data_IF_150941748523
#
_entry.id   IF_150941748523
#
_cell.length_a   1.000
_cell.length_b   1.000
_cell.length_c   1.000
_cell.angle_alpha   90.00
_cell.angle_beta   90.00
_cell.angle_gamma   90.00
#
_symmetry.space_group_name_H-M   'P 1'
#
loop_
_entity.id
_entity.type
_entity.pdbx_description
1 polymer ?
#
# COMPACT_ATOMS: atom_id res chain seq x y z
N UNK A 1 -25.54 -33.81 -51.37
CA UNK A 1 -25.71 -32.81 -50.46
C UNK A 1 -26.78 -33.74 -49.51
N UNK A 2 -26.08 -33.75 -48.30
CA UNK A 2 -26.51 -34.31 -46.96
C UNK A 2 -27.41 -33.14 -46.65
N UNK A 3 -28.68 -33.12 -46.78
CA UNK A 3 -30.05 -32.99 -45.96
C UNK A 3 -30.07 -33.18 -45.08
N UNK A 4 -29.29 -32.55 -43.69
CA UNK A 4 -30.07 -32.52 -42.37
C UNK A 4 -31.03 -33.14 -41.79
N UNK A 5 -30.78 -34.46 -41.78
CA UNK A 5 -32.34 -35.40 -41.56
C UNK A 5 -33.15 -34.61 -40.18
N UNK A 6 -34.34 -34.46 -40.38
CA UNK A 6 -35.37 -33.96 -39.17
C UNK A 6 -34.71 -34.67 -37.82
N UNK A 7 -34.21 -35.61 -37.60
CA UNK A 7 -33.92 -36.40 -36.51
C UNK A 7 -33.02 -35.46 -35.15
N UNK A 8 -31.82 -34.66 -35.76
CA UNK A 8 -31.30 -34.04 -34.48
C UNK A 8 -31.86 -32.38 -33.94
N UNK A 9 -33.42 -32.24 -35.24
CA UNK A 9 -33.80 -30.91 -34.65
C UNK A 9 -34.42 -30.71 -33.35
N UNK A 10 -33.36 -31.24 -31.74
CA UNK A 10 -34.91 -30.99 -30.69
C UNK A 10 -34.80 -29.69 -29.91
N UNK A 11 -34.75 -28.55 -30.75
CA UNK A 11 -34.73 -27.18 -30.28
C UNK A 11 -36.04 -26.82 -31.27
N UNK A 12 -37.18 -26.00 -30.46
CA UNK A 12 -38.05 -25.83 -30.55
C UNK A 12 -37.60 -24.52 -31.21
N UNK A 13 -37.90 -23.57 -32.65
CA UNK A 13 -37.90 -22.90 -33.14
C UNK A 13 -38.52 -21.82 -32.51
N UNK A 14 -37.75 -20.41 -32.07
CA UNK A 14 -38.69 -19.34 -31.46
C UNK A 14 -39.02 -18.51 -32.37
N UNK A 15 -40.62 -17.84 -32.09
CA UNK A 15 -40.90 -16.91 -33.57
C UNK A 15 -40.47 -16.02 -33.14
N UNK A 16 -39.89 -14.75 -33.82
CA UNK A 16 -39.58 -13.24 -33.75
C UNK A 16 -40.74 -12.10 -34.58
N UNK A 17 -41.05 -11.49 -33.61
CA UNK A 17 -42.42 -10.34 -34.00
C UNK A 17 -41.57 -9.10 -34.31
N UNK A 18 -42.05 -9.20 -36.18
CA UNK A 18 -41.20 -7.57 -36.45
C UNK A 18 -42.70 -6.78 -36.62
N UNK A 19 -42.69 -5.83 -35.45
CA UNK A 19 -43.82 -4.29 -35.64
C UNK A 19 -43.41 -3.42 -36.10
N UNK A 20 -43.08 -3.29 -37.18
CA UNK A 20 -42.23 -1.87 -38.03
C UNK A 20 -43.78 -0.89 -37.76
N UNK A 21 -43.50 0.38 -37.11
CA UNK A 21 -44.56 1.57 -38.14
C UNK A 21 -44.50 1.81 -39.16
N UNK A 22 -45.46 2.20 -40.11
CA UNK A 22 -45.77 2.61 -41.50
C UNK A 22 -44.73 3.63 -42.09
N UNK A 23 -44.24 4.65 -40.88
CA UNK A 23 -43.65 5.73 -41.05
C UNK A 23 -42.14 5.56 -40.99
N UNK A 24 -41.98 4.22 -40.83
CA UNK A 24 -40.42 4.10 -40.49
C UNK A 24 -39.54 3.34 -41.60
N UNK A 25 -38.52 4.21 -41.58
CA UNK A 25 -37.82 4.12 -43.28
C UNK A 25 -36.44 3.48 -42.45
N UNK A 26 -36.08 3.43 -41.41
CA UNK A 26 -34.81 2.87 -40.51
C UNK A 26 -34.94 1.85 -39.05
N UNK A 27 -34.45 0.73 -38.75
CA UNK A 27 -34.37 0.31 -37.80
C UNK A 27 -33.29 -0.10 -37.39
N UNK A 28 -32.81 0.28 -36.15
CA UNK A 28 -31.39 -0.30 -35.49
C UNK A 28 -32.17 -1.21 -34.41
N UNK A 29 -31.38 -2.35 -35.02
CA UNK A 29 -31.62 -3.47 -33.76
C UNK A 29 -30.22 -3.25 -32.97
N UNK A 30 -30.72 -3.49 -31.63
CA UNK A 30 -29.07 -3.53 -30.84
C UNK A 30 -28.89 -4.47 -29.46
N UNK A 31 -28.28 -4.44 -28.54
CA UNK A 31 -27.90 -5.68 -27.66
C UNK A 31 -26.95 -6.56 -27.98
N UNK A 32 -26.81 -7.39 -27.30
CA UNK A 32 -25.61 -8.58 -27.48
C UNK A 32 -25.14 -9.41 -29.10
N UNK A 33 -24.53 -9.82 -29.46
CA UNK A 33 -23.81 -10.68 -30.93
C UNK A 33 -25.10 -11.83 -30.45
N UNK A 34 -25.44 -12.64 -29.20
CA UNK A 34 -25.64 -13.73 -28.90
C UNK A 34 -27.38 -13.75 -28.23
N UNK A 35 -27.87 -12.93 -28.78
CA UNK A 35 -29.37 -12.13 -28.49
C UNK A 35 -30.10 -12.47 -30.00
N UNK A 36 -29.94 -13.06 -30.71
CA UNK A 36 -30.25 -13.56 -31.92
C UNK A 36 -30.57 -12.42 -33.39
N UNK A 37 -29.75 -11.35 -32.93
CA UNK A 37 -29.64 -9.83 -34.02
C UNK A 37 -29.98 -10.48 -35.73
N UNK A 38 -28.61 -10.98 -35.77
CA UNK A 38 -28.40 -11.51 -37.07
C UNK A 38 -29.43 -12.57 -37.44
N UNK A 39 -30.01 -13.75 -36.46
CA UNK A 39 -30.85 -14.34 -37.19
C UNK A 39 -32.55 -13.92 -37.40
N UNK A 40 -32.75 -12.89 -36.17
CA UNK A 40 -34.01 -12.18 -36.94
C UNK A 40 -33.76 -11.64 -38.18
N UNK A 41 -32.80 -10.94 -38.40
CA UNK A 41 -32.57 -10.25 -39.93
C UNK A 41 -32.95 -10.86 -41.13
N UNK A 42 -31.86 -12.62 -41.04
CA UNK A 42 -31.97 -13.08 -41.92
C UNK A 42 -33.75 -13.67 -41.94
N UNK A 43 -34.35 -13.97 -41.01
CA UNK A 43 -35.42 -14.37 -40.64
C UNK A 43 -36.53 -13.44 -41.37
N UNK A 44 -36.52 -12.27 -41.44
CA UNK A 44 -37.39 -10.98 -42.16
C UNK A 44 -36.86 -11.17 -43.54
N UNK A 45 -35.54 -11.12 -44.05
CA UNK A 45 -35.28 -10.99 -45.48
C UNK A 45 -35.88 -11.94 -45.90
N UNK A 46 -36.35 -13.67 -45.24
CA UNK A 46 -36.10 -14.75 -46.26
C UNK A 46 -37.84 -14.25 -46.31
N UNK A 47 -38.62 -13.95 -45.11
CA UNK A 47 -40.38 -13.48 -45.27
C UNK A 47 -40.86 -12.61 -46.47
N UNK A 48 -39.55 -11.74 -46.58
CA UNK A 48 -39.76 -10.59 -47.60
C UNK A 48 -39.47 -11.66 -49.29
N UNK A 49 -38.91 -12.23 -49.34
CA UNK A 49 -38.00 -12.66 -50.43
C UNK A 49 -39.40 -14.10 -50.60
N UNK A 50 -40.11 -15.12 -49.94
CA UNK A 50 -41.24 -15.95 -49.78
C UNK A 50 -42.34 -15.33 -50.22
N UNK A 51 -42.59 -13.76 -49.91
CA UNK A 51 -43.94 -12.83 -50.06
C UNK A 51 -43.94 -12.71 -51.79
N UNK A 52 -42.20 -12.15 -51.92
CA UNK A 52 -42.29 -11.93 -53.06
C UNK A 52 -42.02 -12.97 -54.31
N UNK A 53 -42.25 -14.04 -53.96
CA UNK A 53 -42.33 -15.27 -55.01
C UNK A 53 -43.55 -15.92 -54.71
N UNK A 54 -44.84 -15.19 -53.88
CA UNK A 54 -46.20 -15.42 -54.21
C UNK A 54 -46.18 -16.96 -52.90
N UNK A 55 -44.92 -17.26 -52.15
CA UNK A 55 -45.14 -18.39 -51.07
C UNK A 55 -45.61 -17.74 -49.90
N UNK A 56 -46.25 -18.86 -49.05
CA UNK A 56 -46.77 -18.18 -47.57
C UNK A 56 -45.51 -18.31 -47.08
N UNK A 57 -45.70 -16.72 -46.11
CA UNK A 57 -44.39 -16.27 -45.05
C UNK A 57 -44.51 -17.82 -43.84
N UNK A 58 -43.62 -18.18 -43.30
CA UNK A 58 -43.52 -18.51 -42.29
C UNK A 58 -43.73 -17.50 -41.01
N UNK A 59 -45.13 -16.99 -40.90
CA UNK A 59 -45.35 -15.94 -40.00
C UNK A 59 -47.00 -16.15 -39.57
N UNK A 60 -47.74 -16.18 -38.28
CA UNK A 60 -48.50 -16.66 -37.67
C UNK A 60 -48.69 -16.82 -36.33
N UNK A 61 -49.34 -16.81 -35.59
CA UNK A 61 -49.49 -17.29 -34.23
C UNK A 61 -49.78 -18.70 -33.73
N UNK A 62 -49.25 -19.01 -32.79
CA UNK A 62 -49.14 -20.25 -31.93
C UNK A 62 -50.67 -21.28 -31.96
N UNK A 63 -51.38 -20.55 -32.55
CA UNK A 63 -52.59 -20.93 -32.74
C UNK A 63 -53.82 -20.14 -31.62
N UNK A 64 -52.81 -18.77 -30.80
CA UNK A 64 -53.54 -18.32 -29.82
C UNK A 64 -54.09 -16.42 -30.19
N UNK A 65 -54.82 -16.36 -30.53
CA UNK A 65 -55.64 -15.18 -30.79
C UNK A 65 -55.60 -14.24 -31.66
N UNK A 66 -54.73 -13.93 -32.65
CA UNK A 66 -54.02 -13.15 -33.34
C UNK A 66 -54.65 -13.56 -34.77
N UNK A 67 -55.94 -12.45 -34.97
CA UNK A 67 -56.87 -12.25 -35.43
C UNK A 67 -56.49 -11.53 -36.88
N UNK A 68 -55.11 -11.14 -36.90
CA UNK A 68 -54.85 -10.14 -37.33
C UNK A 68 -53.76 -10.54 -38.62
N UNK A 69 -54.18 -10.52 -39.92
CA UNK A 69 -53.29 -11.28 -41.15
C UNK A 69 -51.67 -10.80 -40.41
N UNK A 70 -50.36 -11.53 -40.72
CA UNK A 70 -49.40 -10.94 -41.42
C UNK A 70 -49.23 -10.24 -41.85
N UNK A 71 -48.25 -8.94 -42.19
CA UNK A 71 -48.63 -7.84 -43.34
C UNK A 71 -46.73 -7.23 -43.71
N UNK A 72 -46.18 -7.80 -44.54
CA UNK A 72 -44.93 -7.34 -45.42
C UNK A 72 -45.15 -6.35 -46.39
N UNK A 73 -44.44 -5.48 -46.73
CA UNK A 73 -44.34 -4.49 -47.78
C UNK A 73 -43.94 -5.10 -48.96
N UNK A 74 -44.62 -4.58 -50.04
CA UNK A 74 -44.00 -5.01 -51.06
C UNK A 74 -42.59 -4.41 -51.50
N UNK A 75 -41.72 -5.55 -51.47
CA UNK A 75 -40.73 -5.19 -51.81
C UNK A 75 -40.06 -5.51 -53.47
N UNK A 76 -39.12 -4.58 -54.38
CA UNK A 76 -38.70 -4.83 -55.70
C UNK A 76 -37.34 -5.75 -55.34
N UNK A 77 -36.88 -5.50 -54.53
CA UNK A 77 -35.20 -5.77 -54.19
C UNK A 77 -35.20 -5.94 -52.49
N UNK A 78 -34.53 -7.25 -51.77
CA UNK A 78 -34.12 -7.22 -50.85
C UNK A 78 -32.85 -7.40 -50.78
N UNK A 79 -31.96 -6.20 -50.44
CA UNK A 79 -30.81 -6.39 -50.33
C UNK A 79 -30.01 -6.56 -49.36
N UNK A 80 -28.51 -7.41 -48.89
CA UNK A 80 -28.12 -7.26 -47.78
C UNK A 80 -26.94 -7.64 -47.67
N UNK A 81 -26.08 -7.50 -46.48
CA UNK A 81 -24.92 -7.10 -46.12
C UNK A 81 -24.77 -7.98 -44.87
N UNK A 82 -25.21 -9.69 -45.03
CA UNK A 82 -25.33 -10.15 -44.26
C UNK A 82 -24.08 -11.33 -44.11
N UNK A 83 -23.53 -11.59 -42.38
CA UNK A 83 -22.10 -12.53 -42.45
C UNK A 83 -21.02 -12.01 -41.80
N UNK A 84 -20.36 -13.54 -41.77
CA UNK A 84 -18.72 -12.97 -40.29
C UNK A 84 -17.68 -13.07 -41.53
N UNK A 85 -17.32 -12.32 -41.27
CA UNK A 85 -15.66 -12.24 -41.43
C UNK A 85 -14.58 -13.40 -42.47
N UNK A 86 -15.33 -14.51 -42.33
CA UNK A 86 -14.53 -15.67 -42.67
C UNK A 86 -15.03 -16.49 -43.67
N UNK A 87 -15.27 -15.78 -44.77
CA UNK A 87 -15.70 -16.49 -46.45
C UNK A 87 -14.63 -16.05 -46.95
N UNK A 88 -13.27 -16.47 -46.90
CA UNK A 88 -12.20 -16.41 -47.62
C UNK A 88 -12.35 -16.49 -49.31
N UNK A 89 -13.17 -17.51 -49.36
CA UNK A 89 -13.29 -17.43 -51.18
C UNK A 89 -13.98 -16.49 -52.05
N UNK A 90 -14.42 -15.60 -51.05
CA UNK A 90 -15.27 -14.28 -52.14
C UNK A 90 -14.43 -13.02 -52.08
N UNK A 91 -13.13 -13.40 -51.63
CA UNK A 91 -12.71 -11.65 -50.93
C UNK A 91 -11.77 -11.84 -52.37
N UNK A 92 -10.71 -12.64 -52.81
CA UNK A 92 -9.79 -12.23 -53.79
C UNK A 92 -8.97 -11.68 -53.28
N UNK A 93 -8.39 -11.88 -52.02
CA UNK A 93 -7.15 -11.09 -51.43
C UNK A 93 -7.22 -9.53 -50.92
N UNK A 94 -8.79 -9.39 -50.73
CA UNK A 94 -9.28 -8.49 -49.53
C UNK A 94 -9.03 -8.72 -48.38
N UNK A 95 -8.72 -7.65 -47.14
CA UNK A 95 -9.35 -7.42 -45.65
C UNK A 95 -10.97 -7.28 -45.83
N UNK A 96 -11.67 -8.42 -45.24
CA UNK A 96 -12.89 -8.46 -44.59
C UNK A 96 -13.79 -7.59 -44.24
N UNK A 97 -13.15 -6.28 -44.10
CA UNK A 97 -13.63 -4.46 -43.83
C UNK A 97 -13.83 -4.00 -45.76
N UNK A 98 -12.95 -4.20 -46.20
CA UNK A 98 -12.86 -3.90 -47.71
C UNK A 98 -13.75 -4.71 -48.54
N UNK A 99 -14.16 -6.03 -48.12
CA UNK A 99 -15.23 -6.42 -48.61
C UNK A 99 -16.14 -6.00 -48.09
N UNK A 100 -16.73 -6.06 -46.86
CA UNK A 100 -18.03 -5.34 -46.54
C UNK A 100 -18.22 -4.09 -47.09
N UNK A 101 -17.33 -2.70 -47.40
CA UNK A 101 -17.05 -1.81 -48.04
C UNK A 101 -17.42 -1.60 -49.07
N UNK A 102 -17.19 -2.29 -50.38
CA UNK A 102 -17.74 -3.14 -51.56
C UNK A 102 -18.89 -3.64 -51.76
N UNK A 103 -19.50 -4.52 -51.33
CA UNK A 103 -20.91 -4.90 -50.60
C UNK A 103 -21.69 -3.36 -50.21
N UNK A 104 -21.76 -2.82 -49.42
CA UNK A 104 -22.38 -1.90 -49.08
C UNK A 104 -22.07 -0.61 -50.21
N UNK A 105 -21.21 -0.35 -51.26
CA UNK A 105 -21.26 0.21 -52.16
C UNK A 105 -21.95 -0.20 -53.38
N UNK A 106 -22.26 -1.87 -53.31
CA UNK A 106 -22.93 -2.15 -54.31
C UNK A 106 -24.47 -1.57 -53.87
N UNK A 107 -25.09 -2.23 -53.01
CA UNK A 107 -26.21 -2.19 -51.70
C UNK A 107 -26.70 -0.60 -52.26
N UNK A 108 -26.36 0.47 -52.12
CA UNK A 108 -25.98 1.29 -52.69
C UNK A 108 -26.55 2.26 -53.90
N UNK A 109 -25.43 1.85 -54.59
CA UNK A 109 -25.86 1.57 -56.04
C UNK A 109 -26.88 1.07 -56.67
N UNK A 110 -27.26 0.02 -56.06
CA UNK A 110 -28.71 -0.54 -56.28
C UNK A 110 -30.02 -0.35 -56.15
N UNK A 111 -29.73 0.51 -54.91
CA UNK A 111 -31.06 1.16 -54.67
C UNK A 111 -30.88 2.72 -55.12
N UNK A 112 -30.12 3.13 -55.59
CA UNK A 112 -30.29 4.47 -55.72
C UNK A 112 -30.35 4.03 -57.37
N UNK A 113 -30.65 3.16 -58.18
CA UNK A 113 -30.85 2.74 -59.51
C UNK A 113 -32.78 2.29 -59.35
N UNK A 114 -33.17 2.13 -58.17
CA UNK A 114 -34.18 1.78 -57.94
C UNK A 114 -35.43 2.55 -57.61
N UNK A 115 -34.60 4.05 -57.25
CA UNK A 115 -35.48 5.17 -56.40
C UNK A 115 -35.80 5.71 -57.51
N UNK A 116 -37.10 5.33 -58.34
CA UNK A 116 -37.75 5.73 -59.19
C UNK A 116 -39.59 6.23 -58.70
N UNK A 117 -39.28 7.05 -57.01
CA UNK A 117 -40.11 8.09 -56.09
C UNK A 117 -40.83 7.30 -55.19
N UNK A 118 -40.71 5.83 -55.69
CA UNK A 118 -42.03 4.84 -54.44
C UNK A 118 -41.23 4.02 -53.70
N UNK A 119 -39.55 3.40 -53.63
CA UNK A 119 -38.58 3.17 -52.97
C UNK A 119 -38.85 2.24 -52.30
N UNK A 120 -38.71 0.89 -53.43
CA UNK A 120 -39.34 -0.26 -53.00
C UNK A 120 -38.61 -1.11 -52.85
N UNK A 121 -36.93 -0.90 -52.02
CA UNK A 121 -36.33 -1.21 -51.72
C UNK A 121 -36.28 -1.39 -50.48
N UNK A 122 -35.82 -3.21 -49.76
CA UNK A 122 -35.75 -3.10 -48.09
C UNK A 122 -34.09 -3.52 -48.23
N UNK A 123 -33.31 -2.66 -47.30
CA UNK A 123 -32.19 -3.30 -46.97
C UNK A 123 -31.72 -3.57 -45.59
N UNK A 124 -30.63 -4.50 -45.45
CA UNK A 124 -30.58 -5.48 -44.24
C UNK A 124 -29.26 -5.61 -43.94
N UNK A 125 -28.69 -4.71 -43.20
CA UNK A 125 -26.80 -4.44 -42.27
C UNK A 125 -26.51 -5.35 -41.37
N UNK A 126 -26.16 -6.29 -41.67
CA UNK A 126 -25.71 -7.07 -40.01
C UNK A 126 -24.26 -6.28 -39.69
N UNK A 127 -24.46 -5.37 -38.63
CA UNK A 127 -22.92 -4.88 -38.10
C UNK A 127 -22.11 -4.11 -38.98
N UNK A 128 -23.16 -2.59 -39.84
CA UNK A 128 -22.40 -1.77 -40.40
C UNK A 128 -21.08 -1.14 -40.11
N UNK A 129 -19.54 -1.10 -40.84
CA UNK A 129 -18.57 -0.35 -40.14
C UNK A 129 -17.68 -1.59 -38.89
N UNK A 130 -18.54 -2.94 -39.15
CA UNK A 130 -17.13 -3.69 -38.18
C UNK A 130 -16.14 -4.12 -38.37
N UNK A 131 -14.84 -4.37 -38.31
CA UNK A 131 -14.20 -5.13 -38.30
C UNK A 131 -13.15 -4.00 -38.69
N UNK A 132 -13.01 -2.51 -38.07
CA UNK A 132 -12.11 -1.37 -38.36
C UNK A 132 -12.17 -1.01 -36.93
N UNK A 133 -11.56 0.02 -36.36
CA UNK A 133 -11.42 0.69 -35.66
C UNK A 133 -13.35 1.39 -35.17
N UNK A 134 -12.82 1.24 -33.91
CA UNK A 134 -14.66 1.69 -33.47
C UNK A 134 -14.96 2.82 -33.79
N UNK A 135 -14.41 3.99 -33.38
CA UNK A 135 -14.96 5.42 -33.57
C UNK A 135 -15.00 5.44 -34.90
N UNK A 136 -13.89 5.16 -36.01
CA UNK A 136 -14.13 5.39 -37.18
C UNK A 136 -15.28 4.38 -37.68
N UNK A 137 -15.51 3.29 -37.11
CA UNK A 137 -16.96 2.15 -37.88
C UNK A 137 -18.00 2.75 -37.46
N UNK A 138 -18.22 3.06 -35.99
CA UNK A 138 -19.17 4.29 -35.54
C UNK A 138 -19.60 5.10 -36.97
N UNK A 139 -18.88 6.28 -36.89
CA UNK A 139 -18.92 7.02 -37.69
C UNK A 139 -19.51 6.61 -39.75
N UNK A 140 -18.73 5.79 -40.15
CA UNK A 140 -19.32 5.26 -41.28
C UNK A 140 -20.50 4.36 -41.43
N UNK A 141 -20.67 3.64 -40.18
CA UNK A 141 -21.54 3.30 -39.92
C UNK A 141 -23.44 4.28 -39.91
N UNK A 142 -22.99 5.01 -39.12
CA UNK A 142 -23.49 6.46 -38.92
C UNK A 142 -24.54 7.16 -40.84
N UNK A 143 -23.24 7.26 -41.41
CA UNK A 143 -23.02 7.87 -42.77
C UNK A 143 -24.10 7.17 -44.10
N UNK A 144 -23.35 5.23 -43.64
CA UNK A 144 -24.11 4.42 -44.50
C UNK A 144 -25.24 4.28 -44.34
N UNK A 145 -25.75 4.10 -43.00
CA UNK A 145 -27.46 4.00 -42.26
C UNK A 145 -28.54 5.46 -43.10
N UNK A 146 -27.76 6.41 -42.71
CA UNK A 146 -28.37 7.52 -43.40
C UNK A 146 -28.73 7.74 -44.96
N UNK A 147 -27.59 7.02 -45.85
CA UNK A 147 -27.88 7.18 -46.91
C UNK A 147 -28.76 5.87 -47.73
N UNK A 148 -28.56 5.01 -46.64
CA UNK A 148 -29.28 3.77 -46.81
C UNK A 148 -31.19 4.13 -46.90
N UNK A 149 -31.23 4.31 -45.65
CA UNK A 149 -32.72 5.68 -45.34
C UNK A 149 -33.64 6.45 -46.61
N UNK A 150 -32.61 7.51 -46.84
CA UNK A 150 -33.25 7.84 -47.96
C UNK A 150 -33.41 7.28 -49.31
N UNK A 151 -32.60 6.01 -49.56
CA UNK A 151 -33.06 5.23 -50.70
C UNK A 151 -33.77 4.62 -51.03
N UNK A 152 -34.60 3.66 -49.56
CA UNK A 152 -34.85 2.68 -49.69
C UNK A 152 -36.28 2.70 -48.69
N UNK A 153 -36.85 1.91 -49.08
CA UNK A 153 -38.26 1.74 -48.20
C UNK A 153 -37.80 1.59 -46.91
N UNK A 154 -37.01 0.67 -46.17
CA UNK A 154 -37.08 0.09 -45.03
C UNK A 154 -35.49 -0.46 -45.33
N UNK A 155 -34.62 0.56 -44.23
CA UNK A 155 -33.51 0.10 -43.79
C UNK A 155 -33.54 -0.80 -42.40
N UNK A 156 -32.77 -2.23 -42.35
CA UNK A 156 -32.77 -2.76 -41.06
C UNK A 156 -31.30 -3.10 -40.79
N UNK A 157 -31.22 -2.55 -39.53
CA UNK A 157 -29.86 -2.74 -39.27
C UNK A 157 -29.10 -3.24 -37.94
N UNK A 158 -28.49 -4.06 -37.52
CA UNK A 158 -27.76 -4.57 -36.21
C UNK A 158 -26.94 -3.30 -35.82
N UNK A 159 -26.12 -3.20 -34.57
CA UNK A 159 -25.37 -3.08 -34.40
C UNK A 159 -24.96 -2.98 -32.70
N UNK A 160 -23.81 -2.53 -32.30
CA UNK A 160 -23.72 -2.65 -31.09
C UNK A 160 -22.32 -1.26 -30.95
N UNK A 161 -22.66 -0.16 -31.44
CA UNK A 161 -21.80 0.77 -31.63
C UNK A 161 -23.44 1.79 -30.67
N UNK A 162 -22.53 2.42 -30.33
CA UNK A 162 -23.24 3.95 -28.94
C UNK A 162 -24.30 4.67 -30.22
N UNK A 163 -23.17 5.21 -31.25
CA UNK A 163 -23.67 6.19 -32.29
C UNK A 163 -24.74 6.31 -33.25
N UNK A 164 -24.66 4.70 -33.61
CA UNK A 164 -25.71 4.25 -33.98
C UNK A 164 -27.77 3.95 -33.24
N UNK A 165 -27.08 3.86 -32.14
CA UNK A 165 -28.24 4.18 -31.01
C UNK A 165 -28.03 5.40 -30.82
N UNK A 166 -27.61 6.60 -30.93
CA UNK A 166 -27.83 7.78 -31.20
C UNK A 166 -28.21 8.49 -32.31
N UNK A 167 -28.02 7.67 -33.29
CA UNK A 167 -28.83 8.12 -34.49
C UNK A 167 -30.29 7.89 -34.34
N UNK A 168 -30.52 6.62 -33.99
CA UNK A 168 -31.86 6.30 -33.70
C UNK A 168 -32.85 7.51 -33.12
N UNK A 169 -31.47 7.57 -31.82
CA UNK A 169 -32.67 9.22 -30.65
C UNK A 169 -32.08 10.58 -31.12
N UNK A 170 -31.36 10.52 -31.78
CA UNK A 170 -31.12 11.84 -32.35
C UNK A 170 -32.84 12.88 -33.15
N UNK A 171 -33.79 11.94 -33.43
CA UNK A 171 -35.28 12.60 -33.87
C UNK A 171 -35.00 12.30 -35.35
N UNK A 172 -34.28 11.60 -35.99
CA UNK A 172 -33.67 11.14 -37.25
C UNK A 172 -35.06 10.58 -37.28
N UNK A 173 -36.19 11.45 -38.95
CA UNK A 173 -37.63 10.86 -39.05
C UNK A 173 -37.50 9.72 -39.78
N UNK A 174 -38.63 8.81 -39.16
CA UNK A 174 -38.63 7.57 -39.75
C UNK A 174 -37.74 6.50 -38.92
N UNK A 175 -36.90 7.26 -38.13
CA UNK A 175 -36.06 6.25 -37.25
C UNK A 175 -36.62 5.25 -36.06
N UNK A 176 -36.11 4.17 -35.76
CA UNK A 176 -37.20 3.16 -34.74
C UNK A 176 -35.76 2.80 -34.13
N UNK A 177 -35.85 2.54 -33.23
CA UNK A 177 -34.81 0.92 -32.11
C UNK A 177 -35.86 0.08 -32.10
N UNK A 178 -35.11 -0.71 -31.75
CA UNK A 178 -35.15 -2.34 -30.65
C UNK A 178 -34.13 -3.13 -30.11
N UNK A 179 -34.47 -3.14 -29.56
CA UNK A 179 -33.36 -4.18 -28.88
C UNK A 179 -33.57 -5.57 -28.77
N UNK A 180 -32.80 -6.65 -28.79
CA UNK A 180 -32.71 -8.30 -28.61
C UNK A 180 -32.82 -8.14 -26.98
N UNK A 181 -33.72 -8.84 -26.65
CA UNK A 181 -33.93 -9.62 -25.25
C UNK A 181 -33.15 -10.25 -25.21
N UNK A 182 -32.24 -10.94 -23.89
CA UNK A 182 -31.04 -11.57 -23.58
C UNK A 182 -31.37 -12.46 -22.92
N UNK A 183 -31.89 -13.56 -22.08
CA UNK A 183 -31.62 -13.82 -20.79
C UNK A 183 -30.41 -13.98 -20.24
N UNK A 184 -30.25 -13.48 -18.97
CA UNK A 184 -29.22 -13.38 -18.46
C UNK A 184 -28.76 -14.68 -17.33
N UNK A 185 -30.15 -15.34 -16.86
CA UNK A 185 -29.58 -16.32 -16.23
C UNK A 185 -29.30 -17.96 -17.35
N UNK A 186 -29.79 -17.49 -18.18
CA UNK A 186 -30.07 -19.06 -19.23
C UNK A 186 -28.81 -18.84 -20.08
N UNK A 187 -28.49 -17.78 -20.08
CA UNK A 187 -27.80 -17.23 -21.39
C UNK A 187 -27.87 -17.58 -22.82
N UNK A 188 -29.42 -17.84 -22.91
CA UNK A 188 -30.11 -17.98 -24.30
C UNK A 188 -30.86 -16.58 -25.12
N UNK A 189 -30.91 -16.75 -26.19
CA UNK A 189 -31.88 -15.50 -26.75
C UNK A 189 -32.87 -15.74 -26.82
N UNK A 190 -34.07 -14.57 -25.95
CA UNK A 190 -35.49 -15.25 -26.61
C UNK A 190 -35.79 -15.05 -27.27
N UNK A 191 -35.45 -14.33 -28.30
CA UNK A 191 -35.67 -13.91 -29.81
C UNK A 191 -36.70 -12.92 -29.87
N UNK A 192 -36.80 -11.91 -28.65
CA UNK A 192 -37.98 -10.98 -28.84
C UNK A 192 -37.58 -10.15 -28.90
N UNK A 193 -37.99 -8.98 -29.86
CA UNK A 193 -37.55 -7.49 -29.87
C UNK A 193 -38.35 -6.92 -29.26
N UNK A 194 -38.13 -5.98 -28.49
CA UNK A 194 -38.26 -4.90 -27.90
C UNK A 194 -38.26 -2.98 -28.36
N UNK A 195 -39.20 -3.25 -28.92
CA UNK A 195 -38.95 -1.84 -29.59
C UNK A 195 -39.31 -0.37 -28.50
N UNK A 196 -38.63 0.37 -28.97
CA UNK A 196 -38.34 1.44 -28.14
C UNK A 196 -37.10 1.48 -27.30
N UNK A 197 -36.65 0.18 -27.00
CA UNK A 197 -35.73 0.09 -26.25
C UNK A 197 -34.05 0.05 -27.02
N UNK A 198 -33.16 0.14 -26.00
CA UNK A 198 -31.33 -0.57 -26.25
C UNK A 198 -31.50 -1.36 -25.40
N UNK A 199 -30.46 -2.21 -26.39
CA UNK A 199 -30.18 -3.22 -25.56
C UNK A 199 -28.50 -3.27 -25.00
N UNK A 200 -28.26 -3.21 -23.97
CA UNK A 200 -26.85 -3.40 -23.69
C UNK A 200 -26.07 -4.43 -23.87
N UNK A 201 -24.73 -4.18 -24.35
CA UNK A 201 -23.68 -5.15 -24.45
C UNK A 201 -23.39 -5.79 -23.67
N UNK A 202 -23.79 -6.27 -23.11
CA UNK A 202 -23.23 -7.41 -21.44
C UNK A 202 -22.00 -9.14 -21.77
N UNK A 203 -21.16 -8.04 -22.38
CA UNK A 203 -20.46 -9.08 -22.57
C UNK A 203 -19.33 -9.69 -21.61
N UNK A 204 -19.12 -9.25 -20.38
CA UNK A 204 -18.61 -9.73 -19.37
C UNK A 204 -19.38 -10.78 -18.83
N UNK A 205 -20.74 -10.19 -18.38
CA UNK A 205 -21.77 -11.30 -17.84
C UNK A 205 -22.04 -12.44 -18.57
N UNK A 206 -22.33 -11.73 -19.85
CA UNK A 206 -22.04 -13.35 -20.76
C UNK A 206 -20.80 -14.42 -20.66
N UNK A 207 -19.54 -13.36 -20.50
CA UNK A 207 -18.30 -14.64 -20.34
C UNK A 207 -18.40 -14.97 -18.96
N UNK A 208 -18.97 -14.32 -18.11
CA UNK A 208 -18.57 -14.77 -16.38
C UNK A 208 -20.00 -16.32 -16.62
N UNK A 209 -21.10 -16.08 -17.04
CA UNK A 209 -21.56 -17.18 -17.25
C UNK A 209 -21.33 -18.46 -17.88
N UNK A 210 -20.68 -18.14 -18.77
CA UNK A 210 -19.96 -18.98 -19.78
C UNK A 210 -18.93 -20.09 -19.43
N UNK A 211 -18.84 -19.83 -17.64
CA UNK A 211 -17.14 -19.95 -17.00
C UNK A 211 -15.83 -19.06 -17.34
N UNK A 212 -16.44 -17.97 -17.02
CA UNK A 212 -14.48 -17.57 -17.44
C UNK A 212 -14.39 -17.45 -15.89
N UNK A 213 -12.91 -17.58 -15.67
CA UNK A 213 -12.38 -17.16 -14.41
C UNK A 213 -12.99 -16.22 -14.10
N UNK A 214 -13.13 -15.84 -12.28
CA UNK A 214 -13.58 -15.30 -11.79
C UNK A 214 -12.94 -13.53 -11.33
N UNK A 215 -11.59 -14.07 -11.52
CA UNK A 215 -10.57 -13.18 -10.64
C UNK A 215 -10.76 -12.30 -12.59
N UNK A 216 -10.92 -12.80 -13.59
CA UNK A 216 -10.47 -12.38 -15.26
C UNK A 216 -12.10 -11.53 -15.55
N UNK A 217 -12.96 -11.98 -14.55
CA UNK A 217 -14.25 -11.01 -14.85
C UNK A 217 -14.42 -10.09 -14.33
N UNK A 218 -13.45 -10.04 -12.69
CA UNK A 218 -13.46 -8.84 -11.79
C UNK A 218 -12.33 -8.09 -12.32
N UNK A 219 -10.85 -8.40 -12.69
CA UNK A 219 -10.48 -7.74 -13.89
C UNK A 219 -10.70 -7.01 -14.81
N UNK A 220 -11.88 -7.29 -15.72
CA UNK A 220 -12.09 -7.03 -16.77
C UNK A 220 -13.25 -5.92 -16.15
N UNK A 221 -14.21 -6.34 -15.50
CA UNK A 221 -15.09 -5.07 -15.31
C UNK A 221 -14.20 -4.18 -14.16
N UNK A 222 -13.47 -4.12 -13.56
CA UNK A 222 -12.67 -3.03 -13.18
C UNK A 222 -11.72 -2.21 -13.69
N UNK A 223 -11.36 -3.11 -15.21
CA UNK A 223 -10.75 -2.18 -16.05
C UNK A 223 -12.25 -1.49 -17.36
N UNK A 224 -13.19 -2.56 -17.54
CA UNK A 224 -14.20 -1.37 -18.29
C UNK A 224 -14.85 -0.16 -17.29
N UNK A 225 -15.05 -0.23 -16.17
CA UNK A 225 -15.35 1.08 -14.79
C UNK A 225 -14.42 1.62 -14.90
N UNK A 226 -12.94 2.00 -14.89
CA UNK A 226 -12.42 2.95 -15.23
C UNK A 226 -12.50 3.73 -16.18
N UNK A 227 -12.12 2.53 -17.79
CA UNK A 227 -12.40 3.82 -18.92
C UNK A 227 -13.96 4.22 -18.88
N UNK A 228 -15.14 4.26 -18.94
CA UNK A 228 -16.43 4.87 -18.57
C UNK A 228 -16.16 5.86 -17.74
N UNK A 229 -15.47 5.75 -16.66
CA UNK A 229 -15.13 7.62 -15.64
C UNK A 229 -14.15 7.82 -16.59
N UNK A 230 -13.40 7.46 -17.13
CA UNK A 230 -12.53 8.42 -17.99
C UNK A 230 -13.31 9.11 -19.37
N UNK A 231 -14.20 8.35 -20.14
CA UNK A 231 -14.76 8.97 -20.62
C UNK A 231 -15.67 10.48 -19.85
N UNK A 232 -16.33 9.52 -19.06
CA UNK A 232 -17.50 10.53 -18.47
C UNK A 232 -17.08 11.54 -17.94
N UNK A 233 -15.27 11.71 -17.20
CA UNK A 233 -14.61 12.56 -16.81
C UNK A 233 -14.25 13.93 -17.75
N UNK A 234 -14.08 13.29 -19.07
CA UNK A 234 -13.90 13.94 -20.19
C UNK A 234 -15.21 14.86 -21.03
N UNK A 235 -16.47 14.14 -20.52
CA UNK A 235 -17.73 14.95 -20.84
C UNK A 235 -18.49 15.66 -19.89
N UNK A 236 -17.50 15.96 -18.34
CA UNK A 236 -18.33 16.94 -17.45
C UNK A 236 -19.28 15.57 -16.74
N UNK A 237 -19.91 14.67 -16.92
CA UNK A 237 -21.09 13.63 -16.31
C UNK A 237 -20.36 13.30 -14.73
N UNK A 238 -21.25 13.33 -13.75
CA UNK A 238 -20.74 13.20 -12.56
C UNK A 238 -21.60 11.79 -12.09
N UNK A 239 -22.34 11.66 -12.69
CA UNK A 239 -23.14 10.37 -12.12
C UNK A 239 -22.48 9.16 -11.90
N UNK A 240 -21.34 8.87 -12.11
CA UNK A 240 -21.01 7.31 -11.75
C UNK A 240 -19.58 8.13 -10.10
N UNK A 241 -19.86 8.69 -9.75
CA UNK A 241 -18.65 8.82 -7.92
C UNK A 241 -19.23 8.29 -6.98
N UNK A 242 -20.52 8.46 -6.94
CA UNK A 242 -20.66 7.64 -5.44
C UNK A 242 -20.66 6.22 -4.70
N UNK A 243 -21.13 5.27 -5.68
CA UNK A 243 -20.49 3.89 -4.95
C UNK A 243 -19.57 3.40 -4.93
N UNK A 244 -18.49 3.99 -6.26
CA UNK A 244 -17.81 2.66 -6.41
C UNK A 244 -16.27 3.63 -5.93
N UNK A 245 -16.58 4.89 -5.19
CA UNK A 245 -15.31 5.50 -4.57
C UNK A 245 -15.56 4.97 -2.94
N UNK A 246 -16.90 4.34 -2.69
CA UNK A 246 -16.90 3.76 -1.38
C UNK A 246 -15.89 2.56 -1.63
N UNK A 247 -16.17 1.89 -2.66
CA UNK A 247 -15.79 0.46 -2.62
C UNK A 247 -13.95 0.60 -2.54
N UNK A 248 -13.27 1.81 -3.40
CA UNK A 248 -11.93 2.16 -3.43
C UNK A 248 -11.50 2.43 -1.97
N UNK A 249 -12.41 3.10 -1.16
CA UNK A 249 -11.98 3.31 0.01
C UNK A 249 -12.43 2.18 0.90
N UNK A 250 -12.94 1.44 0.91
CA UNK A 250 -13.12 0.21 1.87
C UNK A 250 -12.05 -0.97 1.35
N UNK A 251 -11.65 -0.57 0.15
CA UNK A 251 -10.36 -1.52 0.01
C UNK A 251 -9.11 -0.65 0.49
N UNK A 252 -8.88 0.43 0.57
CA UNK A 252 -8.08 0.76 0.88
C UNK A 252 -7.39 1.22 2.41
N UNK A 253 -8.77 1.58 3.26
CA UNK A 253 -9.07 0.92 4.55
C UNK A 253 -8.80 -0.48 5.20
N UNK A 254 -9.30 -1.34 4.23
CA UNK A 254 -8.71 -2.72 4.77
C UNK A 254 -7.52 -3.17 4.86
N UNK A 255 -6.50 -2.76 3.39
CA UNK A 255 -4.97 -2.53 3.48
C UNK A 255 -4.62 -2.00 4.65
N UNK A 256 -4.77 -0.56 4.90
CA UNK A 256 -4.14 -0.11 5.87
C UNK A 256 -4.65 -1.06 6.87
N UNK A 257 -5.35 -1.38 7.25
CA UNK A 257 -5.81 -2.30 9.18
C UNK A 257 -5.09 -3.61 8.59
N UNK A 258 -4.42 -4.28 7.56
CA UNK A 258 -3.71 -5.15 7.26
C UNK A 258 -2.11 -4.60 7.64
N UNK A 259 -1.68 -3.61 6.99
CA UNK A 259 -0.48 -3.02 7.76
C UNK A 259 -0.14 -2.83 8.88
N UNK A 260 -1.31 -2.29 9.43
CA UNK A 260 -1.33 -1.83 10.79
C UNK A 260 -1.47 -3.43 12.04
N UNK A 261 -1.89 -3.91 11.50
CA UNK A 261 -2.14 -5.45 12.46
C UNK A 261 -0.89 -5.76 12.42
N UNK A 262 -0.18 -6.14 10.75
CA UNK A 262 1.69 -6.08 10.96
C UNK A 262 2.50 -5.49 11.32
N UNK A 263 2.42 -4.33 11.49
CA UNK A 263 3.53 -3.31 11.86
C UNK A 263 3.22 -3.46 13.75
N UNK A 264 1.83 -3.89 14.48
CA UNK A 264 1.62 -4.11 16.05
C UNK A 264 1.96 -5.45 16.43
N UNK A 265 2.29 -6.51 15.64
CA UNK A 265 2.61 -7.55 15.50
C UNK A 265 3.68 -7.17 15.88
N UNK A 266 4.77 -7.10 15.21
CA UNK A 266 6.19 -6.37 15.13
C UNK A 266 6.50 -6.14 15.86
N UNK A 267 5.84 -4.93 16.49
CA UNK A 267 6.13 -4.06 17.97
C UNK A 267 6.35 -4.98 18.87
N UNK A 268 4.87 -5.87 19.13
CA UNK A 268 4.82 -6.42 20.00
C UNK A 268 6.40 -7.62 20.63
N UNK A 269 6.62 -8.20 19.09
CA UNK A 269 7.18 -9.34 19.24
C UNK A 269 9.12 -8.34 19.70
N UNK A 270 9.13 -6.99 19.40
CA UNK A 270 10.06 -5.92 19.56
C UNK A 270 10.21 -5.95 21.20
N UNK A 271 9.06 -5.61 21.49
CA UNK A 271 8.72 -5.60 22.82
C UNK A 271 9.51 -6.60 24.28
N UNK A 272 8.79 -7.39 23.76
CA UNK A 272 9.04 -9.38 24.47
C UNK A 272 10.62 -9.24 24.16
N UNK A 273 11.35 -9.36 22.72
CA UNK A 273 12.82 -9.22 22.97
C UNK A 273 13.27 -8.22 24.05
N UNK A 274 13.01 -6.76 24.02
CA UNK A 274 13.85 -6.19 24.68
C UNK A 274 13.38 -6.25 25.87
N UNK A 275 12.37 -6.84 26.70
CA UNK A 275 11.94 -7.28 28.34
C UNK A 275 12.97 -8.61 28.61
N UNK A 276 13.18 -9.42 27.55
CA UNK A 276 14.23 -10.74 27.83
C UNK A 276 15.28 -9.99 27.87
N UNK A 277 16.10 -9.00 26.76
CA UNK A 277 17.39 -8.42 27.03
C UNK A 277 17.83 -7.68 28.35
N UNK A 278 16.18 -7.06 28.80
CA UNK A 278 16.68 -6.60 29.87
C UNK A 278 16.70 -7.45 31.30
N UNK A 279 16.00 -8.50 31.19
CA UNK A 279 15.93 -9.11 32.27
C UNK A 279 17.31 -10.22 32.48
N UNK A 280 18.35 -10.12 31.01
CA UNK A 280 19.56 -10.60 30.90
C UNK A 280 20.40 -9.84 31.73
N UNK A 281 20.47 -8.81 30.95
CA UNK A 281 21.09 -7.32 31.93
C UNK A 281 21.19 -6.96 33.26
N UNK A 282 19.93 -7.01 33.25
CA UNK A 282 20.17 -6.81 35.13
C UNK A 282 20.61 -8.10 36.09
N UNK A 283 20.35 -9.07 35.20
CA UNK A 283 20.55 -10.39 36.20
C UNK A 283 21.93 -10.34 36.08
N UNK A 284 23.08 -10.82 34.95
CA UNK A 284 24.15 -10.15 34.65
C UNK A 284 25.35 -8.99 35.10
N UNK A 285 24.18 -7.58 35.39
CA UNK A 285 24.87 -6.88 36.13
C UNK A 285 24.86 -7.13 37.88
N UNK A 286 23.48 -7.89 38.25
CA UNK A 286 23.74 -8.28 39.66
C UNK A 286 24.99 -9.37 40.26
N UNK A 287 24.89 -10.37 39.00
CA UNK A 287 26.07 -11.22 38.94
C UNK A 287 27.49 -10.88 39.44
N UNK A 288 28.36 -9.65 38.48
CA UNK A 288 29.05 -8.81 38.57
C UNK A 288 28.96 -8.08 39.90
N UNK A 289 27.93 -7.26 40.40
CA UNK A 289 28.24 -6.70 41.67
C UNK A 289 28.15 -7.57 42.67
N UNK A 290 27.71 -8.41 43.15
CA UNK A 290 28.38 -9.76 43.91
C UNK A 290 29.55 -10.55 43.83
N UNK A 291 29.83 -10.67 42.79
CA UNK A 291 31.53 -11.32 42.55
C UNK A 291 32.08 -9.53 43.09
N UNK A 292 32.11 -8.98 42.67
CA UNK A 292 33.09 -7.55 43.11
C UNK A 292 32.96 -7.57 44.66
N UNK A 293 31.72 -7.10 45.06
CA UNK A 293 31.79 -7.31 46.77
C UNK A 293 32.46 -8.59 47.44
N UNK A 294 32.53 -9.48 46.83
CA UNK A 294 32.99 -10.90 47.34
C UNK A 294 34.50 -10.61 47.75
N UNK A 295 35.20 -10.02 45.98
CA UNK A 295 36.34 -9.96 46.18
C UNK A 295 37.20 -8.92 47.23
N UNK A 296 36.44 -7.50 47.09
CA UNK A 296 36.76 -6.46 47.99
C UNK A 296 36.66 -6.79 49.44
N UNK A 297 35.83 -7.75 49.72
CA UNK A 297 35.66 -8.14 51.15
C UNK A 297 36.72 -8.95 51.68
N UNK A 298 37.86 -9.63 50.20
CA UNK A 298 38.87 -10.70 50.56
C UNK A 298 39.71 -10.09 50.66
N UNK A 299 39.91 -9.33 49.74
CA UNK A 299 41.09 -8.21 49.72
C UNK A 299 40.75 -7.39 51.25
N UNK A 300 39.43 -6.76 51.82
CA UNK A 300 39.98 -6.23 53.07
C UNK A 300 40.12 -7.12 53.96
N UNK A 301 40.11 -7.97 54.01
CA UNK A 301 40.08 -9.49 55.24
C UNK A 301 41.48 -9.64 55.36
N UNK A 302 42.14 -9.96 53.84
CA UNK A 302 43.79 -9.82 53.70
C UNK A 302 44.30 -9.49 54.54
N UNK A 303 44.16 -7.97 54.21
CA UNK A 303 45.02 -6.59 54.61
C UNK A 303 44.80 -6.07 56.13
N UNK A 304 43.64 -7.03 56.43
CA UNK A 304 43.33 -6.56 58.04
C UNK A 304 43.78 -7.88 59.01
N UNK A 305 44.39 -8.74 58.26
CA UNK A 305 44.63 -10.27 58.72
C UNK A 305 46.74 -9.95 58.84
N UNK A 306 47.46 -8.88 57.65
CA UNK A 306 48.37 -8.35 57.68
C UNK A 306 48.73 -7.16 58.67
N UNK A 307 48.03 -6.32 58.61
CA UNK A 307 48.02 -5.26 59.53
C UNK A 307 47.76 -5.69 61.46
N UNK A 308 47.33 -6.97 61.48
CA UNK A 308 47.21 -7.47 62.44
C UNK A 308 48.33 -8.10 63.20
N UNK A 309 48.75 -8.81 62.00
CA UNK A 309 50.43 -9.34 62.50
C UNK A 309 51.90 -8.98 62.80
N UNK A 310 51.20 -7.43 61.91
CA UNK A 310 52.27 -6.15 61.88
C UNK A 310 52.49 -5.73 63.24
N UNK A 311 51.29 -6.07 63.85
CA UNK A 311 50.54 -4.77 65.36
C UNK A 311 51.28 -5.62 66.45
N UNK A 312 51.03 -7.29 66.35
CA UNK A 312 51.21 -8.32 67.45
C UNK A 312 52.91 -8.49 67.34
N UNK A 313 53.35 -8.04 66.05
CA UNK A 313 54.87 -8.29 66.28
C UNK A 313 55.45 -7.12 66.86
N UNK A 314 54.87 -5.86 66.55
CA UNK A 314 55.28 -4.57 67.20
C UNK A 314 55.56 -4.78 69.05
N UNK A 315 54.28 -4.93 69.22
CA UNK A 315 53.92 -5.69 70.94
C UNK A 315 54.62 -6.30 71.60
N UNK A 316 55.11 -7.41 71.17
CA UNK A 316 56.12 -8.28 71.25
C UNK A 316 57.92 -7.55 71.34
N UNK A 317 57.83 -6.68 70.96
CA UNK A 317 59.06 -5.96 70.67
C UNK A 317 59.06 -4.72 71.90
N UNK A 318 57.80 -4.58 71.86
CA UNK A 318 58.00 -3.48 73.30
C UNK A 318 57.85 -4.34 74.50
N UNK A 319 57.27 -5.58 74.82
CA UNK A 319 57.45 -6.28 75.92
C UNK A 319 58.56 -7.01 76.35
N UNK A 320 59.44 -7.46 75.06
CA UNK A 320 60.58 -7.71 75.33
C UNK A 320 61.78 -6.70 75.49
N UNK A 321 61.47 -5.16 74.88
CA UNK A 321 62.28 -4.38 75.56
C UNK A 321 62.10 -4.43 77.54
N UNK A 322 60.40 -4.14 77.41
CA UNK A 322 60.64 -3.92 79.28
C UNK A 322 61.35 -4.98 79.54
N UNK A 323 61.25 -6.30 79.28
CA UNK A 323 62.00 -7.25 80.06
C UNK A 323 63.38 -7.13 80.02
N UNK A 324 64.20 -6.81 79.20
CA UNK A 324 65.62 -6.00 79.16
C UNK A 324 65.96 -5.22 79.93
N UNK A 325 64.85 -4.27 79.81
CA UNK A 325 64.92 -3.25 81.01
C UNK A 325 65.00 -3.51 82.09
N UNK A 326 63.88 -4.36 83.01
CA UNK A 326 64.07 -4.69 84.08
C UNK A 326 65.36 -5.79 84.64
N UNK A 327 65.49 -6.48 83.75
CA UNK A 327 67.06 -7.14 84.03
C UNK A 327 68.32 -6.42 84.17
N UNK A 328 68.59 -5.51 83.24
CA UNK A 328 69.31 -4.29 83.42
C UNK A 328 69.61 -3.52 84.74
N UNK A 329 68.11 -3.17 85.40
CA UNK A 329 68.00 -2.44 86.16
C UNK A 329 68.23 -3.11 87.45
N UNK A 330 68.30 -4.72 87.80
CA UNK A 330 68.44 -5.32 88.45
C UNK A 330 70.19 -5.68 88.45
N UNK A 331 71.17 -5.19 87.80
CA UNK A 331 72.26 -5.70 87.51
C UNK A 331 73.14 -4.67 88.10
N UNK A 332 72.89 -3.42 87.73
CA UNK A 332 73.09 -1.96 87.82
C UNK A 332 73.73 -1.98 89.75
N UNK A 333 74.29 -0.81 89.88
CA UNK A 333 75.31 -0.39 91.31
C UNK A 333 74.28 0.61 91.94
N UNK A 334 73.82 0.69 92.92
CA UNK A 334 72.92 1.49 93.71
C UNK A 334 73.56 2.97 92.88
N UNK A 335 72.77 3.65 92.85
CA UNK A 335 72.85 4.97 92.53
C UNK A 335 72.61 5.11 91.03
N UNK A 336 72.15 4.68 90.25
CA UNK A 336 72.08 4.03 88.70
C UNK A 336 70.73 4.55 87.98
N UNK A 337 70.42 4.40 87.16
CA UNK A 337 69.13 4.58 86.47
C UNK A 337 69.26 4.54 84.85
N UNK A 338 68.05 3.88 84.22
CA UNK A 338 68.16 4.18 82.62
C UNK A 338 67.65 5.36 82.19
N UNK A 339 67.98 5.87 81.21
CA UNK A 339 67.52 7.18 80.74
C UNK A 339 66.71 6.79 79.29
N UNK A 340 65.97 7.83 79.01
CA UNK A 340 65.18 7.63 77.53
C UNK A 340 65.54 6.96 76.60
N UNK A 341 66.84 7.08 76.47
CA UNK A 341 67.19 6.44 75.20
C UNK A 341 67.72 4.60 75.41
N UNK A 342 67.82 4.35 77.12
CA UNK A 342 68.12 3.01 77.79
C UNK A 342 69.39 2.52 77.82
N UNK A 343 70.39 4.33 78.03
CA UNK A 343 71.98 3.91 78.42
C UNK A 343 71.72 4.05 80.18
N UNK A 344 72.67 3.24 80.58
CA UNK A 344 72.80 3.44 82.06
C UNK A 344 73.42 4.60 82.63
N UNK A 345 72.86 5.45 83.60
CA UNK A 345 73.20 6.28 83.98
C UNK A 345 73.23 7.13 85.44
N UNK A 346 74.68 7.29 86.19
CA UNK A 346 74.48 7.61 87.81
C UNK A 346 73.62 8.90 87.99
N UNK A 347 72.40 8.16 89.26
CA UNK A 347 71.56 9.02 89.44
C UNK A 347 72.22 10.32 90.57
N UNK A 348 72.20 11.34 90.38
CA UNK A 348 73.11 12.92 91.14
C UNK A 348 71.91 14.37 91.18
N UNK A 349 72.52 14.88 91.94
CA UNK A 349 71.55 15.98 92.68
C UNK A 349 71.92 17.24 92.15
N UNK A 350 71.04 17.83 92.01
CA UNK A 350 71.33 19.37 92.64
C UNK A 350 71.81 20.25 91.56
N UNK A 351 71.08 21.20 90.66
CA UNK A 351 70.64 22.77 90.45
C UNK A 351 72.12 23.87 89.36
N UNK A 352 71.57 24.77 88.41
CA UNK A 352 72.19 25.73 88.59
C UNK A 352 72.60 26.60 87.14
N UNK A 353 71.44 27.09 86.32
CA UNK A 353 71.90 28.54 85.72
C UNK A 353 72.79 28.73 84.64
N UNK A 354 72.14 29.43 83.50
CA UNK A 354 72.77 30.40 82.41
C UNK A 354 74.10 30.31 81.88
N UNK A 355 74.40 31.06 80.71
CA UNK A 355 73.87 31.95 79.58
C UNK A 355 74.72 31.70 78.49
N UNK A 356 73.85 32.11 77.08
CA UNK A 356 73.88 32.40 76.06
C UNK A 356 75.40 33.19 75.79
N UNK A 357 75.93 33.44 74.33
CA UNK A 357 74.99 33.32 73.42
C UNK A 357 76.05 32.99 71.85
N UNK A 358 74.87 32.80 70.93
CA UNK A 358 74.79 32.85 69.50
C UNK A 358 75.54 32.47 68.61
N UNK A 359 74.67 32.01 67.26
CA UNK A 359 75.01 31.79 65.83
C UNK A 359 74.46 30.99 65.58
N UNK A 360 73.57 31.10 64.68
CA UNK A 360 72.10 30.39 63.75
C UNK A 360 73.24 30.01 62.38
N UNK A 361 72.28 29.48 61.38
CA UNK A 361 71.02 30.30 60.68
C UNK A 361 69.88 29.09 60.58
N UNK A 362 68.98 29.29 60.66
CA UNK A 362 67.48 29.60 59.83
C UNK A 362 66.94 28.67 59.13
N UNK A 363 65.22 28.01 59.68
CA UNK A 363 64.74 27.39 59.06
C UNK A 363 63.30 28.06 59.11
N UNK A 364 63.27 29.16 58.32
CA UNK A 364 61.67 29.59 58.61
C UNK A 364 60.71 29.03 59.37
N UNK A 365 59.61 30.18 59.61
CA UNK A 365 58.37 29.97 60.25
C UNK A 365 57.36 29.39 59.02
N UNK A 366 57.08 28.37 59.09
CA UNK A 366 55.49 28.00 58.23
C UNK A 366 54.31 29.10 57.92
N UNK A 367 55.02 29.96 57.23
CA UNK A 367 53.77 30.74 56.57
C UNK A 367 52.63 30.26 56.18
N UNK A 368 51.36 30.05 57.38
CA UNK A 368 50.08 29.13 56.43
C UNK A 368 50.28 29.89 55.04
N UNK A 369 50.14 29.22 54.41
CA UNK A 369 49.92 29.11 53.01
C UNK A 369 48.60 29.61 52.58
N UNK A 370 47.63 30.76 51.99
CA UNK A 370 46.22 31.12 51.95
C UNK A 370 46.29 31.25 50.12
N UNK A 371 45.54 30.42 49.76
CA UNK A 371 45.77 30.20 48.25
C UNK A 371 45.10 31.48 47.42
N UNK A 372 45.32 31.74 46.43
CA UNK A 372 44.61 33.32 45.45
C UNK A 372 43.41 32.86 44.60
N UNK A 373 42.68 33.95 44.32
CA UNK A 373 41.76 33.53 43.16
C UNK A 373 42.54 33.56 42.00
N UNK A 374 42.14 31.92 41.42
CA UNK A 374 42.96 31.75 39.68
C UNK A 374 44.32 31.19 40.25
N UNK A 375 44.72 30.59 41.60
CA UNK A 375 45.44 29.37 42.19
C UNK A 375 44.70 28.22 41.55
N UNK A 376 45.77 26.88 41.25
CA UNK A 376 45.47 25.85 40.88
C UNK A 376 46.24 25.09 42.66
N UNK A 377 44.28 24.20 43.34
CA UNK A 377 44.84 23.95 44.44
C UNK A 377 44.23 22.60 44.52
N UNK A 378 44.85 21.73 45.45
CA UNK A 378 43.81 20.37 45.92
C UNK A 378 42.97 19.90 47.10
N UNK A 379 41.68 19.52 46.71
CA UNK A 379 40.81 19.89 47.45
C UNK A 379 40.39 18.25 47.63
N UNK A 380 40.67 18.26 49.58
CA UNK A 380 40.42 16.40 50.12
C UNK A 380 39.30 16.21 50.14
N UNK A 381 37.93 17.22 49.92
CA UNK A 381 36.77 16.53 49.92
C UNK A 381 36.45 16.02 48.67
N UNK A 382 37.06 16.22 47.22
CA UNK A 382 37.15 15.95 46.39
C UNK A 382 38.02 14.68 45.95
N UNK A 383 38.77 13.50 46.77
CA UNK A 383 39.14 13.02 46.66
C UNK A 383 40.58 13.35 46.08
N UNK A 384 41.15 14.52 46.15
CA UNK A 384 42.54 15.24 46.18
C UNK A 384 42.93 15.17 44.67
N UNK A 385 41.87 16.08 44.31
CA UNK A 385 41.43 16.59 43.04
C UNK A 385 42.38 17.90 42.58
N UNK A 386 42.39 18.21 41.62
CA UNK A 386 42.98 19.32 41.42
C UNK A 386 42.31 20.66 40.98
N UNK A 387 41.64 21.67 41.80
CA UNK A 387 40.90 22.64 41.12
C UNK A 387 41.07 24.70 41.21
N UNK A 388 40.61 24.94 40.36
CA UNK A 388 41.08 26.34 40.36
C UNK A 388 40.78 27.00 41.22
N UNK A 389 40.47 28.28 41.97
CA UNK A 389 40.64 28.81 43.30
C UNK A 389 39.72 29.71 42.06
N UNK A 390 38.24 30.18 42.33
CA UNK A 390 37.50 31.25 41.87
C UNK A 390 37.02 32.23 42.79
N UNK A 391 37.22 31.83 44.18
CA UNK A 391 36.76 33.01 45.06
C UNK A 391 37.12 32.44 46.46
N UNK A 392 37.44 33.32 47.53
CA UNK A 392 37.42 33.50 48.68
C UNK A 392 36.83 34.30 49.49
N UNK A 393 36.16 33.40 50.22
CA UNK A 393 35.58 34.52 51.13
C UNK A 393 35.51 34.11 52.54
N UNK A 394 36.28 34.30 53.44
CA UNK A 394 36.98 34.34 55.10
C UNK A 394 37.08 32.86 55.38
N UNK A 395 36.65 31.86 55.67
CA UNK A 395 36.99 30.85 56.01
C UNK A 395 36.28 29.51 55.03
N UNK A 396 35.98 30.18 53.68
CA UNK A 396 35.29 29.31 52.85
C UNK A 396 36.50 29.74 51.50
N UNK A 397 36.51 28.72 50.67
CA UNK A 397 36.83 28.87 49.08
C UNK A 397 35.86 28.17 48.40
N UNK A 398 35.53 29.16 47.21
CA UNK A 398 35.19 28.36 46.03
C UNK A 398 35.51 28.07 45.12
N UNK A 399 35.80 26.62 44.87
CA UNK A 399 36.69 26.02 43.82
C UNK A 399 36.18 25.94 42.19
N UNK A 400 36.85 25.57 41.24
CA UNK A 400 36.31 25.32 39.35
C UNK A 400 36.89 24.07 39.68
N UNK A 401 35.97 22.38 39.18
CA UNK A 401 37.08 21.63 38.63
C UNK A 401 36.36 21.13 37.45
N UNK A 402 37.34 21.75 35.79
CA UNK A 402 36.18 21.67 34.55
C UNK A 402 35.24 22.10 35.02
N UNK A 403 33.67 21.69 34.46
CA UNK A 403 32.99 22.41 34.44
C UNK A 403 31.72 22.44 36.07
N UNK A 404 32.49 21.96 37.08
CA UNK A 404 31.90 21.85 38.33
C UNK A 404 32.53 22.94 39.50
N UNK A 405 31.55 23.93 39.86
CA UNK A 405 32.01 24.72 40.52
C UNK A 405 31.20 24.22 42.38
N UNK A 406 32.24 24.23 43.24
CA UNK A 406 32.10 24.07 44.19
C UNK A 406 32.62 24.85 45.72
N UNK A 407 32.15 24.89 46.72
CA UNK A 407 32.59 25.59 47.93
C UNK A 407 32.89 24.53 48.85
N UNK A 408 33.89 24.75 49.69
CA UNK A 408 34.87 23.92 50.04
C UNK A 408 35.61 25.03 51.66
N UNK A 409 35.61 24.53 52.83
CA UNK A 409 36.33 25.01 53.93
C UNK A 409 37.79 25.54 53.18
N UNK A 410 38.11 26.54 54.04
CA UNK A 410 40.06 26.69 53.65
C UNK A 410 40.58 25.66 54.37
N UNK A 411 40.75 24.94 55.33
CA UNK A 411 41.01 23.85 55.91
C UNK A 411 41.09 22.74 55.01
N UNK A 412 40.67 22.15 53.71
CA UNK A 412 40.18 21.10 53.06
C UNK A 412 40.68 21.15 52.01
N UNK A 413 41.95 22.09 51.80
CA UNK A 413 42.58 22.77 50.40
C UNK A 413 43.95 22.79 50.84
N UNK A 414 45.06 22.63 50.00
CA UNK A 414 46.35 22.44 50.00
C UNK A 414 46.50 22.79 48.78
N UNK A 415 48.27 23.55 48.68
CA UNK A 415 48.99 23.57 47.22
C UNK A 415 49.38 22.73 46.78
N UNK A 416 49.29 22.57 45.30
CA UNK A 416 49.58 22.03 44.45
C UNK A 416 51.14 21.29 44.19
N UNK A 417 51.60 20.44 44.70
CA UNK A 417 52.97 20.60 45.03
C UNK A 417 53.93 21.05 43.90
N UNK A 418 54.34 22.37 44.75
CA UNK A 418 55.88 22.71 44.08
C UNK A 418 56.35 23.71 45.38
N UNK A 419 56.99 23.10 46.26
CA UNK A 419 57.92 23.63 46.96
C UNK A 419 58.32 22.63 47.42
#
# INVERSE_FOLDING_TARGET
ARFQSRADAREAVVPVDFAVPPSTSLVAITGPNTGGKTASLKALGLALLMARAGLHIPAGGDGSDSTEPSRVPWTRRVLADLGDAQSLELDGGLSTFSAHLVRLQRILRASDEECDGNHSVVVLLDEPGGGTDPAEGAALAAAVLRASQTRSLLTVATSHYEEVKALAESGLVGAANAAVEFDAETLRPTYRLLWGEFGQSNAISIAAGLGLAPELVKAAEKRWRRQQRAAAAATGDTSFDDADDIQELADALERERETQERRAGEASLALDRAEDLHAEVVERGARLLDLRTRFAMESAETRAREGMEEALALINLVDAREELDEVVRGLMPPGWTLDERGDAVPADEGEGTEDDPGGGPGWRSRRRWTPTVGETVVVRQLGGAEAEVVEIDGADVTVRLGGLVTRTPLAGVSPTSKF
#
